data_IF_574140624378
#
_entry.id   IF_574140624378
#
_cell.length_a   1.000
_cell.length_b   1.000
_cell.length_c   1.000
_cell.angle_alpha   90.00
_cell.angle_beta   90.00
_cell.angle_gamma   90.00
#
_symmetry.space_group_name_H-M   'P 1'
#
loop_
_entity.id
_entity.type
_entity.pdbx_description
1 polymer ?
#
# COMPACT_ATOMS: atom_id res chain seq x y z
N UNK A 1 -9.42 -0.38 21.69
CA UNK A 1 -8.50 -0.80 20.81
C UNK A 1 -7.21 0.06 21.12
N UNK A 2 -5.45 -0.60 21.75
CA UNK A 2 -4.31 -0.25 22.20
C UNK A 2 -4.07 -0.25 20.76
N UNK A 3 -3.78 -1.50 20.14
CA UNK A 3 -2.65 -1.66 19.12
C UNK A 3 -3.84 -2.69 18.22
N UNK A 4 -3.59 -2.32 16.77
CA UNK A 4 -3.89 -3.10 16.20
C UNK A 4 -3.68 -4.94 15.85
N UNK A 5 -4.28 -5.82 15.85
CA UNK A 5 -4.55 -7.07 15.95
C UNK A 5 -3.30 -7.54 15.02
N UNK A 6 -2.83 -8.86 15.71
CA UNK A 6 -2.03 -9.23 15.02
C UNK A 6 -2.24 -10.63 14.24
N UNK A 7 -2.00 -11.35 13.17
CA UNK A 7 -2.41 -12.57 12.46
C UNK A 7 -0.93 -13.24 12.20
N UNK A 8 -0.72 -14.63 12.00
CA UNK A 8 -0.20 -15.51 11.07
C UNK A 8 -0.57 -15.78 9.91
N UNK A 9 0.37 -15.91 8.94
CA UNK A 9 -0.36 -16.32 7.26
C UNK A 9 0.03 -17.97 7.62
N UNK A 10 1.17 -17.96 8.36
CA UNK A 10 0.87 -20.15 8.30
C UNK A 10 0.09 -20.66 8.44
N UNK A 11 -0.61 -19.89 9.26
CA UNK A 11 -2.18 -20.61 9.78
C UNK A 11 -3.29 -20.86 8.92
N UNK A 12 -3.43 -20.13 7.47
CA UNK A 12 -3.69 -20.05 6.52
C UNK A 12 -3.34 -20.65 5.63
N UNK A 13 -1.89 -21.22 5.39
CA UNK A 13 -1.48 -21.92 4.57
C UNK A 13 -0.99 -23.48 5.28
N UNK A 14 -1.47 -23.39 6.52
CA UNK A 14 -1.76 -25.31 7.14
C UNK A 14 -3.00 -25.78 6.86
N UNK A 15 -2.43 -27.38 6.64
CA UNK A 15 -3.24 -28.58 6.59
C UNK A 15 -4.35 -28.56 7.37
N UNK A 16 -4.08 -28.03 8.52
CA UNK A 16 -5.16 -27.82 9.71
C UNK A 16 -6.05 -26.81 9.28
N UNK A 17 -7.81 -27.42 9.25
CA UNK A 17 -8.47 -26.62 8.98
C UNK A 17 -8.66 -25.80 9.95
N UNK A 18 -8.60 -26.20 11.21
CA UNK A 18 -8.82 -24.89 12.44
C UNK A 18 -8.28 -23.60 12.10
N UNK A 19 -6.94 -24.22 12.15
CA UNK A 19 -6.30 -23.19 11.96
C UNK A 19 -6.59 -22.13 10.65
N UNK A 20 -6.72 -22.56 9.32
CA UNK A 20 -6.52 -21.61 8.03
C UNK A 20 -8.26 -20.94 8.42
N UNK A 21 -9.62 -21.90 9.15
CA UNK A 21 -10.71 -20.81 9.69
C UNK A 21 -10.24 -20.08 10.92
N UNK A 22 -10.09 -20.09 12.07
CA UNK A 22 -9.40 -19.19 12.94
C UNK A 22 -8.62 -18.07 11.99
N UNK A 23 -7.92 -17.94 11.23
CA UNK A 23 -7.00 -17.06 10.34
C UNK A 23 -8.02 -16.20 9.83
N UNK A 24 -8.87 -16.69 8.73
CA UNK A 24 -10.11 -16.51 7.99
C UNK A 24 -10.65 -15.32 8.52
N UNK A 25 -11.50 -15.69 10.27
CA UNK A 25 -11.80 -14.93 11.03
C UNK A 25 -11.62 -14.30 11.34
N UNK A 26 -10.21 -14.21 12.14
CA UNK A 26 -9.40 -13.34 12.81
C UNK A 26 -9.23 -12.00 11.71
N UNK A 27 -8.28 -11.84 10.32
CA UNK A 27 -8.08 -11.26 9.82
C UNK A 27 -9.57 -10.44 9.00
N UNK A 28 -10.33 -11.23 9.02
CA UNK A 28 -11.65 -10.77 8.41
C UNK A 28 -12.55 -9.51 9.44
N UNK A 29 -12.55 -9.97 10.71
CA UNK A 29 -13.33 -9.40 11.68
C UNK A 29 -12.30 -8.12 12.49
N UNK A 30 -10.88 -8.39 12.21
CA UNK A 30 -10.10 -6.62 12.08
C UNK A 30 -10.11 -6.01 11.13
N UNK A 31 -11.01 -6.00 9.79
CA UNK A 31 -10.89 -5.50 8.70
C UNK A 31 -11.99 -4.92 8.70
N UNK A 32 -13.10 -5.17 9.82
CA UNK A 32 -14.11 -4.87 9.88
C UNK A 32 -14.34 -3.68 11.02
N UNK A 33 -13.55 -3.93 11.82
CA UNK A 33 -13.64 -3.14 13.14
C UNK A 33 -12.68 -2.18 12.40
N UNK A 34 -11.51 -2.10 12.49
CA UNK A 34 -10.23 -1.11 12.14
C UNK A 34 -9.46 -1.19 10.70
N UNK A 35 -9.99 -2.14 9.70
CA UNK A 35 -8.89 -1.66 8.61
C UNK A 35 -7.30 -2.31 8.49
N UNK A 36 -7.05 -2.83 9.38
CA UNK A 36 -5.66 -3.00 9.38
C UNK A 36 -5.26 -3.80 10.90
N UNK A 37 -4.23 -4.66 9.87
CA UNK A 37 -3.44 -6.12 10.95
C UNK A 37 -2.15 -6.05 11.11
N UNK A 38 -1.55 -6.27 11.76
CA UNK A 38 -0.21 -6.69 11.25
C UNK A 38 0.35 -8.45 11.38
N UNK A 39 0.69 -8.73 10.19
CA UNK A 39 0.80 -10.03 9.64
C UNK A 39 2.20 -10.40 10.08
N UNK A 40 2.77 -11.54 10.15
CA UNK A 40 3.94 -12.55 10.32
C UNK A 40 3.58 -13.79 9.36
N UNK A 41 4.74 -14.43 9.41
CA UNK A 41 4.47 -15.68 8.37
C UNK A 41 4.69 -15.49 7.08
N UNK A 42 5.18 -13.95 6.25
CA UNK A 42 4.52 -13.97 5.22
C UNK A 42 5.81 -14.09 4.43
N UNK A 43 5.84 -14.20 2.94
CA UNK A 43 6.52 -14.71 1.75
C UNK A 43 7.79 -13.81 1.82
N UNK A 44 7.75 -12.59 2.54
CA UNK A 44 9.44 -11.34 2.37
C UNK A 44 10.11 -11.99 3.85
N UNK A 45 11.25 -12.46 3.21
CA UNK A 45 12.55 -13.04 3.97
C UNK A 45 13.34 -11.79 4.72
N UNK A 46 13.90 -11.83 5.92
CA UNK A 46 14.61 -10.58 6.50
C UNK A 46 15.82 -10.17 5.21
N UNK A 47 16.11 -11.42 4.90
CA UNK A 47 17.53 -11.13 3.82
C UNK A 47 17.38 -9.89 2.67
N UNK A 48 16.13 -10.42 2.25
CA UNK A 48 15.53 -9.72 1.16
C UNK A 48 15.11 -7.98 1.58
N UNK A 49 14.54 -8.17 2.51
CA UNK A 49 14.28 -7.04 3.65
C UNK A 49 15.34 -6.18 3.81
N UNK A 50 16.23 -5.88 4.21
CA UNK A 50 17.35 -5.74 4.79
C UNK A 50 18.23 -5.21 3.29
N UNK A 51 18.64 -5.91 2.43
CA UNK A 51 19.42 -5.65 1.17
C UNK A 51 18.19 -4.58 0.84
N UNK A 52 17.23 -4.73 0.56
CA UNK A 52 16.09 -3.48 -0.68
C UNK A 52 16.02 -2.12 0.74
N UNK A 53 16.12 -2.41 1.76
CA UNK A 53 16.52 -0.96 2.81
C UNK A 53 17.86 -0.56 2.76
N UNK A 54 19.15 -0.91 2.13
CA UNK A 54 20.34 -1.07 2.01
C UNK A 54 20.40 -0.50 0.57
N UNK A 55 19.65 -0.74 -0.07
CA UNK A 55 19.79 0.00 -1.95
C UNK A 55 18.78 1.48 -1.91
N UNK A 56 17.60 1.38 -1.39
CA UNK A 56 16.72 2.45 -1.48
C UNK A 56 17.65 3.29 -0.49
N UNK A 57 18.49 3.39 0.48
CA UNK A 57 19.57 4.26 1.20
C UNK A 57 20.07 4.75 -0.02
N UNK A 58 20.85 3.87 -0.41
CA UNK A 58 22.00 3.93 -1.47
C UNK A 58 21.63 4.78 -2.28
N UNK A 59 20.39 4.81 -2.68
CA UNK A 59 20.25 5.50 -4.25
C UNK A 59 18.89 6.96 -3.68
N UNK A 60 18.73 7.10 -2.22
CA UNK A 60 18.22 8.35 -1.74
C UNK A 60 19.23 9.46 -1.20
N UNK A 61 20.27 8.13 -0.96
CA UNK A 61 21.93 9.66 -1.11
C UNK A 61 22.38 9.71 -2.14
N UNK A 62 21.89 9.27 -3.28
CA UNK A 62 22.25 10.04 -4.41
C UNK A 62 22.21 11.80 -4.82
N UNK A 63 22.74 12.46 -5.54
CA UNK A 63 22.92 13.83 -5.57
C UNK A 63 21.26 14.28 -6.35
N UNK A 64 20.67 15.24 -5.49
CA UNK A 64 19.52 15.79 -5.85
C UNK A 64 19.42 15.54 -7.70
N UNK A 65 20.08 16.16 -8.53
CA UNK A 65 20.11 15.84 -10.06
C UNK A 65 19.97 14.92 -10.60
N UNK A 66 20.68 14.01 -10.11
CA UNK A 66 20.82 12.62 -10.46
C UNK A 66 19.44 11.79 -10.28
N UNK A 67 18.96 11.72 -8.75
CA UNK A 67 17.35 11.52 -8.92
C UNK A 67 16.71 11.93 -9.67
N UNK A 68 16.34 13.31 -9.99
CA UNK A 68 15.78 14.20 -10.87
C UNK A 68 15.55 13.44 -12.17
N UNK A 69 16.98 12.98 -12.35
CA UNK A 69 17.16 12.71 -13.66
C UNK A 69 16.46 11.16 -14.43
N UNK A 70 15.42 10.54 -13.67
CA UNK A 70 14.79 9.35 -13.29
C UNK A 70 13.45 9.78 -13.27
N UNK A 71 13.28 11.34 -13.05
CA UNK A 71 11.38 11.64 -13.10
C UNK A 71 11.02 11.33 -14.52
N UNK A 72 9.88 11.16 -15.10
CA UNK A 72 9.25 10.46 -16.26
C UNK A 72 8.19 11.84 -16.11
N UNK A 73 7.95 12.65 -16.71
CA UNK A 73 6.86 13.48 -16.83
C UNK A 73 6.17 12.63 -18.33
N UNK A 74 4.37 13.17 -17.64
CA UNK A 74 3.23 12.50 -18.29
C UNK A 74 2.51 10.89 -17.46
N UNK A 75 3.56 10.91 -17.12
CA UNK A 75 2.67 9.43 -16.49
C UNK A 75 2.45 9.07 -15.21
N UNK A 76 2.29 10.98 -14.30
CA UNK A 76 1.47 11.19 -12.75
C UNK A 76 2.72 10.13 -11.87
N UNK A 77 4.05 9.76 -11.80
CA UNK A 77 4.46 9.57 -11.02
C UNK A 77 4.45 7.93 -10.72
N UNK A 78 3.65 7.48 -11.96
CA UNK A 78 3.79 6.02 -11.90
C UNK A 78 4.63 5.23 -11.59
N UNK A 79 5.76 5.48 -12.21
CA UNK A 79 7.11 4.83 -11.87
C UNK A 79 7.94 5.85 -11.59
N UNK A 80 9.81 5.58 -11.41
CA UNK A 80 10.82 6.31 -11.65
C UNK A 80 10.66 7.26 -10.00
N UNK A 81 11.31 8.17 -9.78
CA UNK A 81 11.74 8.83 -8.77
C UNK A 81 10.69 10.10 -9.02
N UNK A 82 9.94 10.25 -7.94
CA UNK A 82 9.19 11.81 -7.71
C UNK A 82 10.11 12.53 -6.24
N UNK A 83 9.99 13.87 -6.72
CA UNK A 83 10.62 15.07 -6.04
C UNK A 83 10.45 15.01 -4.85
N UNK A 84 11.32 15.65 -3.86
CA UNK A 84 10.77 16.04 -2.37
C UNK A 84 9.54 17.46 -2.53
N UNK A 85 8.17 17.07 -1.72
CA UNK A 85 7.13 18.11 -1.57
C UNK A 85 6.71 17.92 -2.82
N UNK A 86 6.48 17.24 -3.99
CA UNK A 86 5.96 17.26 -5.31
C UNK A 86 4.53 17.02 -4.86
N UNK A 87 4.43 15.60 -4.68
CA UNK A 87 2.83 15.21 -3.77
C UNK A 87 2.59 16.03 -2.76
N UNK A 88 0.80 15.91 -2.53
CA UNK A 88 0.59 16.65 -1.49
C UNK A 88 -1.23 16.06 -1.20
N UNK A 89 -1.01 15.87 -0.42
CA UNK A 89 -2.95 15.03 -0.01
C UNK A 89 -4.00 16.56 -0.54
N UNK A 90 -4.97 15.80 -0.79
CA UNK A 90 -6.42 16.64 -1.67
C UNK A 90 -6.24 17.74 -0.36
N UNK A 91 -6.81 19.35 -0.99
CA UNK A 91 -6.98 20.04 0.05
C UNK A 91 -5.92 20.88 0.40
N UNK A 92 -4.48 20.07 0.57
CA UNK A 92 -3.05 20.87 0.94
C UNK A 92 -2.71 21.98 0.25
N UNK A 93 -2.16 23.10 0.41
CA UNK A 93 -1.47 23.58 0.15
C UNK A 93 0.28 23.49 0.36
N UNK A 94 0.64 22.64 0.76
CA UNK A 94 1.66 22.19 1.22
C UNK A 94 2.25 20.27 0.65
N UNK A 95 3.10 20.58 0.06
CA UNK A 95 3.82 19.33 -0.12
C UNK A 95 4.08 18.14 0.92
N UNK A 96 3.62 17.29 1.05
CA UNK A 96 4.26 16.37 2.20
C UNK A 96 5.78 16.02 2.13
N UNK A 97 6.46 16.01 3.17
CA UNK A 97 7.87 16.08 3.36
C UNK A 97 8.56 14.54 3.14
N UNK A 98 7.78 14.41 1.87
CA UNK A 98 9.11 12.94 1.14
C UNK A 98 9.31 12.96 -0.09
N UNK A 99 10.01 12.02 -0.96
CA UNK A 99 10.35 12.01 -1.78
C UNK A 99 10.36 9.97 -1.89
N UNK A 100 10.29 9.58 -3.06
CA UNK A 100 9.84 8.01 -2.93
C UNK A 100 9.72 7.79 -5.17
N UNK A 101 10.23 6.21 -4.85
CA UNK A 101 10.40 5.46 -6.11
C UNK A 101 9.31 4.94 -6.20
N UNK A 102 8.80 4.30 -7.57
CA UNK A 102 7.99 3.48 -7.92
C UNK A 102 8.62 2.64 -9.00
N UNK A 103 8.63 1.04 -8.24
CA UNK A 103 8.50 -0.20 -9.04
C UNK A 103 6.85 -0.83 -9.36
N UNK A 104 6.38 -0.92 -10.41
CA UNK A 104 5.61 -1.27 -10.80
C UNK A 104 5.65 -2.68 -12.05
N UNK A 105 4.79 -3.17 -12.31
CA UNK A 105 4.35 -4.70 -12.67
C UNK A 105 4.86 -4.71 -14.07
N UNK A 106 5.66 -6.24 -13.85
CA UNK A 106 6.44 -6.81 -15.49
C UNK A 106 5.56 -7.60 -15.77
N UNK A 107 5.26 -6.90 -16.73
CA UNK A 107 3.88 -7.57 -17.84
C UNK A 107 4.65 -8.13 -18.96
N UNK A 108 4.78 -9.86 -19.02
CA UNK A 108 6.09 -10.84 -19.87
C UNK A 108 4.58 -11.13 -21.09
N UNK A 109 3.40 -11.63 -20.98
CA UNK A 109 2.92 -12.42 -21.81
C UNK A 109 1.29 -11.52 -22.29
N UNK A 110 1.28 -10.53 -21.97
CA UNK A 110 0.22 -10.00 -22.18
C UNK A 110 0.29 -8.08 -23.07
N UNK A 111 0.10 -8.63 -24.17
CA UNK A 111 0.06 -7.19 -25.03
C UNK A 111 -0.54 -5.72 -24.44
N UNK A 112 -2.16 -6.18 -23.66
CA UNK A 112 -2.52 -5.13 -23.99
C UNK A 112 -2.28 -4.31 -22.39
N UNK A 113 -1.75 -5.16 -21.60
CA UNK A 113 -1.62 -4.58 -19.90
C UNK A 113 -0.33 -3.93 -20.18
N UNK A 114 0.52 -4.77 -21.02
CA UNK A 114 2.14 -4.36 -21.48
C UNK A 114 1.67 -2.56 -21.91
N UNK A 115 0.82 -2.46 -23.40
CA UNK A 115 0.81 -1.20 -23.27
C UNK A 115 0.26 0.00 -22.56
N UNK A 116 -0.54 -0.60 -21.75
CA UNK A 116 -1.74 -0.11 -20.38
C UNK A 116 -0.56 0.74 -19.38
N UNK A 117 0.50 -0.71 -18.91
CA UNK A 117 1.40 0.00 -17.71
C UNK A 117 2.89 0.62 -18.24
N UNK A 118 3.23 1.71 -17.74
CA UNK A 118 4.50 2.02 -18.30
C UNK A 118 5.66 1.22 -17.15
N UNK A 119 6.58 1.29 -18.41
CA UNK A 119 8.10 0.60 -18.01
C UNK A 119 8.61 0.76 -16.74
N UNK A 120 9.29 -0.23 -16.46
CA UNK A 120 10.41 0.02 -14.68
C UNK A 120 11.40 1.01 -15.37
N UNK A 121 11.82 2.33 -14.44
CA UNK A 121 12.98 2.35 -14.83
C UNK A 121 14.01 1.78 -14.24
N UNK A 122 15.03 1.84 -15.10
CA UNK A 122 16.68 1.33 -14.64
C UNK A 122 17.67 2.30 -13.55
N UNK A 123 17.68 2.13 -12.73
CA UNK A 123 19.06 3.05 -11.93
C UNK A 123 20.57 2.36 -11.81
N UNK A 124 21.44 3.69 -12.60
CA UNK A 124 22.68 3.03 -13.23
C UNK A 124 23.35 3.11 -12.20
N UNK A 125 23.35 4.05 -11.15
CA UNK A 125 24.24 4.33 -10.07
C UNK A 125 24.10 3.45 -8.75
N UNK A 126 23.13 2.46 -8.96
CA UNK A 126 22.97 1.75 -7.90
C UNK A 126 22.28 0.74 -8.57
N UNK A 127 23.25 -0.59 -9.23
CA UNK A 127 22.94 -1.80 -9.72
C UNK A 127 22.05 -2.40 -9.70
N UNK A 128 21.88 -2.93 -8.18
CA UNK A 128 21.02 -3.56 -7.46
C UNK A 128 19.82 -3.54 -7.05
N UNK A 129 19.64 -1.88 -7.08
CA UNK A 129 18.33 -0.97 -6.75
C UNK A 129 16.97 -2.16 -7.37
N UNK A 130 16.80 -2.13 -9.02
CA UNK A 130 16.16 -2.52 -9.55
C UNK A 130 15.63 -4.09 -9.20
N UNK A 131 17.31 -5.23 -9.11
CA UNK A 131 16.54 -6.64 -8.92
C UNK A 131 16.13 -6.74 -7.85
N UNK A 132 16.68 -5.99 -6.62
CA UNK A 132 16.19 -6.48 -5.11
C UNK A 132 14.63 -5.70 -5.05
N UNK A 133 14.21 -4.57 -6.13
CA UNK A 133 13.27 -3.95 -6.09
C UNK A 133 12.32 -5.19 -6.51
N UNK A 134 12.31 -5.42 -7.14
CA UNK A 134 11.24 -6.87 -8.04
C UNK A 134 11.73 -7.81 -7.16
N UNK A 135 12.81 -8.36 -6.50
CA UNK A 135 12.46 -9.43 -6.23
C UNK A 135 11.49 -9.89 -4.84
N UNK A 136 11.45 -7.80 -4.09
CA UNK A 136 10.92 -7.64 -2.86
C UNK A 136 9.07 -7.69 -3.25
N UNK A 137 8.93 -7.05 -4.88
CA UNK A 137 7.90 -6.91 -5.49
C UNK A 137 6.99 -8.18 -5.59
N UNK A 138 8.04 -9.19 -5.95
CA UNK A 138 7.01 -10.27 -6.27
C UNK A 138 6.87 -11.17 -5.00
N UNK A 139 7.68 -11.13 -3.52
CA UNK A 139 7.22 -11.77 -2.68
C UNK A 139 6.18 -10.96 -1.94
N UNK A 140 6.14 -9.76 -1.90
CA UNK A 140 4.95 -8.77 -1.59
C UNK A 140 3.71 -9.21 -2.19
N UNK A 141 3.91 -9.04 -3.71
CA UNK A 141 2.58 -9.54 -4.26
C UNK A 141 1.94 -11.30 -4.05
N UNK A 142 2.37 -11.54 -4.20
CA UNK A 142 2.62 -13.19 -3.66
C UNK A 142 1.75 -13.40 -1.98
N UNK A 143 2.60 -12.23 -1.15
CA UNK A 143 1.61 -12.34 0.19
C UNK A 143 0.15 -11.64 -0.07
N UNK A 144 0.24 -10.84 -1.03
CA UNK A 144 -1.28 -9.83 -0.91
C UNK A 144 -2.20 -11.07 -1.95
N UNK A 145 -1.60 -11.48 -2.24
CA UNK A 145 -2.78 -12.62 -3.56
C UNK A 145 -3.37 -13.99 -1.96
N UNK A 146 -2.61 -14.24 -1.38
CA UNK A 146 -2.84 -15.04 -0.15
C UNK A 146 -4.03 -14.55 1.08
N UNK A 147 -3.29 -13.11 1.01
CA UNK A 147 -4.41 -12.71 2.33
C UNK A 147 -6.03 -12.23 1.16
N UNK A 148 -5.87 -11.99 0.10
CA UNK A 148 -6.85 -11.44 -0.84
C UNK A 148 -7.68 -13.07 -0.89
N UNK A 149 -7.24 -14.04 -1.03
CA UNK A 149 -8.08 -15.47 -0.86
C UNK A 149 -8.45 -15.75 0.45
N UNK A 150 -7.49 -14.68 1.77
CA UNK A 150 -8.07 -15.60 2.79
C UNK A 150 -9.88 -14.60 3.12
N UNK A 151 -9.38 -13.28 2.55
CA UNK A 151 -10.78 -12.50 2.35
C UNK A 151 -12.31 -12.74 1.82
N UNK A 152 -11.37 -13.30 0.17
CA UNK A 152 -13.13 -13.92 -0.38
C UNK A 152 -13.43 -14.91 0.35
N UNK A 153 -13.07 -15.77 0.91
CA UNK A 153 -13.62 -16.76 1.79
C UNK A 153 -14.05 -16.52 2.80
N UNK A 154 -14.14 -15.47 4.15
CA UNK A 154 -14.28 -14.79 4.74
C UNK A 154 -15.50 -14.05 4.21
N UNK A 155 -15.62 -13.13 2.93
CA UNK A 155 -16.81 -12.40 2.43
C UNK A 155 -18.16 -13.29 2.01
N UNK A 156 -17.30 -15.15 1.80
CA UNK A 156 -18.13 -16.20 1.16
C UNK A 156 -18.12 -16.31 -0.12
N UNK A 157 -17.06 -15.72 -0.61
CA UNK A 157 -16.75 -15.88 -2.21
C UNK A 157 -15.82 -17.27 -2.41
N UNK A 158 -15.31 -17.49 -3.91
CA UNK A 158 -14.32 -18.47 -3.76
C UNK A 158 -12.88 -18.01 -3.61
N UNK A 159 -12.44 -18.97 -2.75
CA UNK A 159 -10.79 -18.88 -2.61
C UNK A 159 -10.30 -18.08 -3.66
N UNK A 160 -10.54 -18.20 -4.85
CA UNK A 160 -9.41 -17.76 -6.05
C UNK A 160 -10.01 -16.31 -6.50
N UNK A 161 -11.16 -15.99 -6.21
CA UNK A 161 -11.60 -14.56 -6.93
C UNK A 161 -11.26 -13.52 -7.27
N UNK A 162 -10.24 -13.22 -6.33
CA UNK A 162 -9.46 -12.07 -7.10
C UNK A 162 -8.19 -12.24 -7.39
N UNK A 163 -7.70 -13.29 -7.64
CA UNK A 163 -6.49 -13.96 -8.32
C UNK A 163 -6.68 -13.61 -10.04
N UNK A 164 -7.84 -13.67 -10.58
CA UNK A 164 -7.71 -13.55 -12.29
C UNK A 164 -7.66 -11.76 -12.04
N UNK A 165 -8.02 -10.79 -10.47
CA UNK A 165 -7.58 -9.21 -11.25
C UNK A 165 -6.18 -8.69 -10.71
N UNK A 166 -5.63 -9.32 -9.72
CA UNK A 166 -4.34 -9.40 -9.18
C UNK A 166 -3.18 -9.94 -9.67
N UNK A 167 -3.52 -10.84 -10.02
CA UNK A 167 -1.67 -11.45 -11.16
C UNK A 167 -2.26 -10.24 -12.27
N UNK A 168 -0.76 -10.00 -12.88
CA UNK A 168 -1.25 -9.12 -13.35
C UNK A 168 -1.59 -7.20 -13.36
N UNK A 169 -2.14 -7.56 -12.00
CA UNK A 169 -2.55 -6.12 -12.02
C UNK A 169 -1.65 -4.80 -11.40
N UNK A 170 -2.22 -3.95 -11.72
CA UNK A 170 -1.26 -2.37 -11.91
C UNK A 170 -0.77 -1.99 -10.47
N UNK A 171 -0.16 -3.12 -9.37
CA UNK A 171 0.28 -3.14 -8.21
C UNK A 171 1.55 -1.93 -8.59
N UNK A 172 2.12 -1.42 -7.13
CA UNK A 172 2.92 -0.39 -7.35
C UNK A 172 4.12 -0.87 -5.50
N UNK A 173 5.47 -1.23 -5.66
CA UNK A 173 6.18 -0.73 -4.45
C UNK A 173 7.25 0.10 -4.67
N UNK A 174 6.10 1.15 -3.38
CA UNK A 174 6.86 2.27 -3.68
C UNK A 174 8.07 2.73 -2.26
N UNK A 175 9.17 2.53 -2.32
CA UNK A 175 9.82 2.81 -1.64
C UNK A 175 9.78 4.62 -0.99
N UNK A 176 9.62 5.09 0.12
CA UNK A 176 9.66 6.68 0.29
C UNK A 176 10.31 6.87 1.88
N UNK A 177 11.44 8.15 1.45
CA UNK A 177 12.67 8.33 2.12
C UNK A 177 11.68 10.06 2.64
N UNK A 178 11.99 9.92 4.11
CA UNK A 178 11.45 11.20 4.70
C UNK A 178 12.67 11.67 4.89
N UNK A 179 13.11 12.69 4.64
CA UNK A 179 14.93 13.14 4.61
C UNK A 179 14.54 14.06 6.04
N UNK A 180 15.77 14.73 6.74
CA UNK A 180 15.67 15.05 8.08
C UNK A 180 15.08 16.71 7.20
N UNK A 181 14.19 17.36 8.81
CA UNK A 181 13.67 18.28 8.74
C UNK A 181 14.28 19.67 8.67
N UNK A 182 14.94 19.57 8.25
CA UNK A 182 15.63 21.42 7.95
C UNK A 182 14.91 23.01 8.59
N UNK A 183 14.09 22.54 9.63
CA UNK A 183 13.53 23.85 10.16
C UNK A 183 12.01 23.34 10.91
N UNK A 184 11.19 24.68 10.68
CA UNK A 184 10.00 24.89 11.41
C UNK A 184 8.71 23.97 10.39
N UNK A 185 8.35 23.08 10.49
CA UNK A 185 7.71 22.53 8.98
C UNK A 185 6.34 23.12 9.24
N UNK A 186 5.96 24.25 9.35
CA UNK A 186 5.22 25.23 8.86
C UNK A 186 3.45 24.66 8.73
N UNK A 187 3.20 23.58 9.28
CA UNK A 187 1.96 22.56 9.07
C UNK A 187 2.63 21.40 8.29
N UNK A 188 3.15 21.35 7.35
CA UNK A 188 4.01 20.30 7.06
C UNK A 188 4.03 19.13 7.67
N UNK A 189 3.94 18.03 7.40
CA UNK A 189 4.00 16.32 8.13
C UNK A 189 4.62 15.43 6.34
N UNK A 190 4.90 14.01 7.92
CA UNK A 190 5.24 13.55 6.94
C UNK A 190 4.42 12.94 5.95
N UNK A 191 3.44 12.52 6.42
CA UNK A 191 2.05 12.02 5.02
C UNK A 191 0.96 12.55 5.98
N UNK A 192 -0.09 13.66 5.15
CA UNK A 192 -1.14 13.98 5.36
C UNK A 192 -2.26 12.56 5.71
N UNK A 193 -3.29 12.82 6.58
CA UNK A 193 -4.29 11.89 6.48
C UNK A 193 -5.10 11.27 5.66
N UNK A 194 -5.16 10.23 5.22
CA UNK A 194 -5.61 9.56 3.61
C UNK A 194 -6.06 8.28 4.21
N UNK A 195 -6.93 7.95 2.98
CA UNK A 195 -6.99 6.17 2.70
C UNK A 195 -6.00 6.17 1.62
N UNK A 196 -5.99 4.83 1.46
CA UNK A 196 -5.24 4.07 0.00
C UNK A 196 -6.16 4.09 -1.19
N UNK A 197 -6.22 4.03 -1.75
CA UNK A 197 -6.81 4.13 -3.34
C UNK A 197 -7.25 2.45 -3.69
N UNK A 198 -6.21 1.57 -3.57
CA UNK A 198 -6.10 0.41 -4.05
C UNK A 198 -7.18 -0.66 -2.99
N UNK A 199 -6.55 -2.16 -3.60
CA UNK A 199 -7.37 -2.92 -2.49
C UNK A 199 -6.86 -3.45 -1.23
N UNK A 200 -5.48 -3.72 -1.15
CA UNK A 200 -4.82 -3.78 0.05
C UNK A 200 -3.72 -2.81 -0.17
N UNK A 201 -2.90 -2.71 1.04
CA UNK A 201 -1.65 -2.39 1.05
C UNK A 201 -0.75 -2.90 2.61
N UNK A 202 0.46 -3.30 1.78
CA UNK A 202 1.32 -4.01 2.91
C UNK A 202 2.44 -3.28 2.59
N UNK A 203 2.70 -2.67 3.88
CA UNK A 203 3.74 -1.85 4.52
C UNK A 203 4.66 -2.61 5.40
N UNK A 204 6.30 -2.25 4.79
CA UNK A 204 7.21 -2.66 5.50
C UNK A 204 7.97 -1.67 6.45
N UNK A 205 8.21 -1.53 7.29
CA UNK A 205 9.20 -0.85 8.34
C UNK A 205 8.29 -0.15 9.09
N UNK A 206 7.08 -0.42 9.24
CA UNK A 206 5.85 0.08 10.10
C UNK A 206 6.48 0.12 11.69
N UNK A 207 7.56 -0.80 12.29
CA UNK A 207 8.53 -0.28 13.11
C UNK A 207 9.32 1.02 13.55
N UNK A 208 9.21 2.07 12.52
CA UNK A 208 9.54 3.39 12.41
C UNK A 208 8.72 3.68 13.03
N UNK A 209 8.64 4.97 14.36
CA UNK A 209 7.20 5.71 14.83
C UNK A 209 6.91 6.63 13.85
N UNK A 210 5.11 7.06 13.93
CA UNK A 210 5.15 8.39 13.31
C UNK A 210 3.59 7.52 12.48
N UNK A 211 3.49 6.73 12.54
CA UNK A 211 2.02 6.04 11.55
C UNK A 211 1.10 5.65 12.74
N UNK A 212 -0.12 6.24 12.21
CA UNK A 212 -1.40 6.64 13.37
C UNK A 212 -2.53 6.45 12.61
N UNK A 213 -3.66 5.32 13.01
CA UNK A 213 -4.60 4.89 12.33
C UNK A 213 -6.12 5.82 13.02
N UNK A 214 -7.12 6.22 12.48
CA UNK A 214 -8.20 6.79 13.05
C UNK A 214 -9.27 5.38 13.23
N UNK A 215 -9.38 5.77 14.52
CA UNK A 215 -10.76 4.58 15.12
C UNK A 215 -11.70 4.84 14.48
N UNK A 216 -12.87 4.17 14.94
CA UNK A 216 -14.66 4.53 14.71
C UNK A 216 -15.24 5.92 15.74
N UNK A 217 -14.11 6.09 16.57
CA UNK A 217 -14.33 7.35 17.93
C UNK A 217 -13.94 8.58 17.36
N UNK A 218 -13.11 8.57 16.08
CA UNK A 218 -12.07 9.49 15.73
C UNK A 218 -11.13 10.18 16.33
N UNK A 219 -10.50 9.04 17.08
CA UNK A 219 -9.03 9.17 17.60
C UNK A 219 -7.93 8.23 16.88
N UNK A 220 -6.68 8.92 17.07
CA UNK A 220 -5.73 8.63 16.66
C UNK A 220 -4.87 7.74 17.34
N UNK A 221 -4.81 6.60 17.02
CA UNK A 221 -3.98 5.03 17.59
C UNK A 221 -2.48 4.86 16.75
N UNK A 222 -1.51 4.99 17.35
CA UNK A 222 -0.33 4.54 16.74
C UNK A 222 -0.35 2.95 16.57
N UNK A 223 0.13 3.08 15.19
CA UNK A 223 0.64 1.22 14.71
C UNK A 223 1.98 1.09 15.29
N UNK A 224 1.94 0.28 15.71
CA UNK A 224 3.11 -0.44 15.67
C UNK A 224 2.84 -2.09 15.46
N UNK A 225 4.41 -2.42 15.19
CA UNK A 225 4.31 -3.84 14.36
C UNK A 225 5.78 -4.31 14.88
N UNK A 226 5.52 -5.76 15.17
CA UNK A 226 7.43 -6.07 14.97
C UNK A 226 8.17 -6.16 13.74
N UNK A 227 9.71 -6.53 13.91
CA UNK A 227 10.10 -6.16 12.72
C UNK A 227 9.92 -6.76 11.72
N UNK A 228 9.55 -8.37 12.27
CA UNK A 228 9.40 -9.53 11.01
C UNK A 228 7.96 -9.12 10.83
N UNK A 229 7.05 -8.68 11.13
CA UNK A 229 6.08 -8.13 10.16
C UNK A 229 5.37 -7.14 9.52
N UNK A 230 4.70 -7.53 8.27
CA UNK A 230 4.09 -6.39 7.72
C UNK A 230 2.62 -5.82 8.25
N UNK A 231 2.54 -4.63 8.51
CA UNK A 231 1.48 -3.96 8.28
C UNK A 231 0.63 -3.85 7.14
N UNK A 232 -0.72 -4.18 7.59
CA UNK A 232 -1.62 -4.39 6.31
C UNK A 232 -3.04 -3.65 6.88
N UNK A 233 -3.18 -2.81 5.52
CA UNK A 233 -4.85 -2.38 5.42
C UNK A 233 -5.67 -2.29 4.06
N UNK A 234 -6.99 -1.95 4.67
CA UNK A 234 -7.33 -2.55 3.51
C UNK A 234 -7.64 -0.83 2.69
N UNK A 235 -7.53 -0.77 1.56
CA UNK A 235 -8.07 0.21 0.79
C UNK A 235 -9.42 0.48 -0.03
N UNK A 236 -9.80 2.22 -0.40
CA UNK A 236 -11.15 2.00 -0.93
C UNK A 236 -11.49 1.33 -1.78
N UNK A 237 -11.07 0.79 -2.55
CA UNK A 237 -11.78 -0.16 -3.98
C UNK A 237 -12.10 -1.54 -3.24
N UNK A 238 -11.32 -2.09 -1.86
CA UNK A 238 -11.61 -3.22 -1.75
C UNK A 238 -13.11 -2.62 -0.66
N UNK A 239 -13.02 -1.50 0.14
CA UNK A 239 -14.15 -0.79 0.90
C UNK A 239 -15.30 -0.43 0.21
N UNK A 240 -14.91 -0.05 -1.19
CA UNK A 240 -16.40 0.18 -1.68
C UNK A 240 -16.77 -1.37 -2.49
N UNK A 241 -15.95 -2.31 -2.73
CA UNK A 241 -16.62 -3.50 -3.57
C UNK A 241 -17.08 -4.69 -2.21
N UNK A 242 -16.90 -4.23 -1.01
CA UNK A 242 -17.51 -5.07 0.22
C UNK A 242 -18.44 -4.18 0.66
N UNK A 243 -19.24 -3.02 -0.19
CA UNK A 243 -20.05 -2.16 0.20
C UNK A 243 -19.83 -1.55 1.79
N UNK A 244 -18.93 -1.34 2.28
CA UNK A 244 -18.26 -1.14 3.48
C UNK A 244 -18.34 -2.01 4.89
N UNK A 245 -18.61 -3.33 4.08
CA UNK A 245 -17.83 -4.26 5.50
C UNK A 245 -16.26 -4.76 5.68
N UNK A 246 -15.62 -4.69 4.67
CA UNK A 246 -14.27 -4.54 5.03
C UNK A 246 -14.05 -2.54 5.23
N UNK A 247 -13.16 -2.30 5.69
CA UNK A 247 -12.81 -0.52 6.19
C UNK A 247 -11.29 -0.02 5.15
N UNK A 248 -11.70 0.86 4.80
CA UNK A 248 -10.85 1.78 4.53
C UNK A 248 -10.36 2.85 5.49
N UNK A 249 -9.57 2.49 6.44
CA UNK A 249 -9.22 3.53 7.69
C UNK A 249 -7.76 4.52 7.37
N UNK A 250 -8.54 6.04 7.55
CA UNK A 250 -7.91 6.98 7.04
C UNK A 250 -6.36 7.09 8.35
N UNK A 251 -5.50 7.16 7.85
CA UNK A 251 -4.06 7.32 8.30
C UNK A 251 -3.41 7.92 8.43
N UNK A 252 -2.10 8.40 8.76
CA UNK A 252 -1.24 9.62 8.31
C UNK A 252 -0.15 9.05 9.13
N UNK A 253 1.09 9.98 8.44
CA UNK A 253 2.46 9.69 9.08
C UNK A 253 2.70 10.78 10.09
N UNK A 254 2.84 11.07 10.94
CA UNK A 254 2.97 12.67 11.80
C UNK A 254 4.60 12.90 11.66
N UNK A 255 5.26 14.45 12.02
CA UNK A 255 6.32 14.29 12.50
C UNK A 255 7.47 13.86 14.04
N UNK A 256 7.95 13.40 13.61
CA UNK A 256 8.92 12.84 14.86
C UNK A 256 9.19 13.95 15.59
N UNK A 257 9.24 14.22 17.50
CA UNK A 257 9.65 14.71 18.10
C UNK A 257 10.77 15.76 17.97
N UNK A 258 11.45 16.86 18.23
CA UNK A 258 12.08 17.69 17.42
C UNK A 258 13.67 17.19 17.54
N UNK A 259 13.91 16.69 18.68
CA UNK A 259 14.81 15.15 18.70
C UNK A 259 15.41 14.69 17.54
N UNK A 260 14.71 14.07 17.11
CA UNK A 260 14.70 13.23 16.14
C UNK A 260 14.48 13.63 14.87
N UNK A 261 14.16 15.26 14.27
CA UNK A 261 14.14 16.15 13.41
C UNK A 261 15.40 15.72 12.33
N UNK A 262 16.95 15.75 13.03
CA UNK A 262 18.30 15.20 12.26
C UNK A 262 18.07 13.98 11.89
N UNK A 263 17.23 13.40 11.74
CA UNK A 263 16.88 11.42 11.23
C UNK A 263 16.36 11.26 10.18
N UNK A 264 16.76 10.67 9.17
CA UNK A 264 15.96 10.12 8.24
C UNK A 264 15.05 9.19 8.48
N UNK A 265 13.75 8.85 7.74
CA UNK A 265 12.64 7.64 7.75
C UNK A 265 12.73 7.19 6.52
N UNK A 266 12.50 5.98 6.48
CA UNK A 266 12.33 5.04 5.24
C UNK A 266 10.99 4.26 5.47
N UNK A 267 10.35 4.33 4.67
CA UNK A 267 8.87 3.39 4.36
C UNK A 267 8.40 2.47 3.08
N UNK A 268 7.86 1.58 3.05
CA UNK A 268 8.25 1.03 2.30
C UNK A 268 6.78 0.27 1.46
N UNK A 269 5.44 0.39 1.55
CA UNK A 269 4.15 0.11 1.14
C UNK A 269 4.46 -0.52 -0.28
N UNK A 270 3.49 -1.92 -0.14
CA UNK A 270 2.95 -1.99 -1.84
C UNK A 270 1.82 -2.32 -2.29
N UNK A 271 1.52 -0.93 -2.60
CA UNK A 271 -0.18 -0.99 -3.53
C UNK A 271 -0.90 -2.10 -3.94
N UNK A 272 -1.38 -3.30 -3.72
CA UNK A 272 -2.04 -3.94 -4.52
C UNK A 272 -3.15 -3.35 -5.33
N UNK A 273 -3.13 -3.60 -6.09
CA UNK A 273 -4.04 -2.32 -7.59
C UNK A 273 -4.46 -3.74 -8.13
N UNK A 274 -5.38 -3.79 -9.16
CA UNK A 274 -6.18 -4.58 -9.65
C UNK A 274 -6.14 -4.64 -11.38
N UNK A 275 -6.22 -5.29 -11.97
CA UNK A 275 -6.31 -4.94 -13.46
C UNK A 275 -7.45 -3.63 -13.76
N UNK A 276 -7.59 -3.03 -14.78
CA UNK A 276 -8.15 -2.01 -14.88
C UNK A 276 -9.56 -2.18 -14.98
N UNK A 277 -9.62 -3.04 -15.61
CA UNK A 277 -11.38 -4.07 -16.35
C UNK A 277 -12.02 -4.65 -14.75
N UNK A 278 -10.86 -4.56 -13.69
CA UNK A 278 -12.12 -5.21 -12.91
C UNK A 278 -12.89 -4.36 -12.07
N UNK A 279 -14.13 -5.25 -11.84
CA UNK A 279 -15.56 -4.52 -11.68
C UNK A 279 -15.10 -4.22 -10.17
N UNK A 280 -15.92 -3.03 -9.33
CA UNK A 280 -16.01 -2.52 -8.17
C UNK A 280 -17.23 -2.23 -8.03
N UNK A 281 -18.12 -3.61 -8.16
CA UNK A 281 -19.45 -3.12 -8.20
C UNK A 281 -19.87 -3.94 -6.98
N UNK A 282 -20.46 -3.51 -5.74
CA UNK A 282 -20.98 -3.73 -4.48
C UNK A 282 -21.02 -5.25 -4.79
N UNK A 283 -20.26 -6.28 -4.12
CA UNK A 283 -20.52 -7.64 -3.79
C UNK A 283 -21.77 -7.96 -3.53
N UNK A 284 -22.83 -8.89 -4.07
CA UNK A 284 -24.28 -8.94 -3.64
C UNK A 284 -24.29 -9.81 -1.91
N UNK A 285 -22.85 -10.52 -1.93
CA UNK A 285 -22.98 -11.15 -0.37
C UNK A 285 -23.14 -10.10 0.96
N UNK A 286 -22.39 -8.80 0.57
CA UNK A 286 -22.03 -7.62 1.07
C UNK A 286 -23.70 -6.92 1.31
N UNK A 287 -24.83 -6.86 0.35
CA UNK A 287 -26.21 -6.43 0.68
C UNK A 287 -26.73 -7.08 1.22
N UNK A 288 -27.66 -6.42 1.70
CA UNK A 288 -28.81 -6.84 2.78
C UNK A 288 -29.64 -5.40 2.92
N UNK A 289 -31.37 -5.90 3.19
CA UNK A 289 -31.73 -5.03 3.70
C UNK A 289 -31.43 -3.73 4.55
N UNK A 290 -30.48 -4.55 5.78
CA UNK A 290 -29.94 -3.64 6.29
C UNK A 290 -28.68 -3.02 6.07
N UNK A 291 -27.93 -2.95 5.16
CA UNK A 291 -27.03 -2.53 4.41
C UNK A 291 -27.24 -2.38 2.86
N UNK A 292 -28.23 -1.38 2.22
CA UNK A 292 -28.34 -1.54 0.87
C UNK A 292 -27.20 -0.98 0.00
N UNK A 293 -27.23 -1.65 -1.41
CA UNK A 293 -26.24 -0.81 -1.88
C UNK A 293 -25.88 0.39 -2.04
N UNK A 294 -24.60 0.84 -1.75
CA UNK A 294 -24.21 2.21 -1.56
C UNK A 294 -23.33 2.77 -3.08
N UNK A 295 -22.71 2.52 -3.89
CA UNK A 295 -21.71 2.57 -4.32
C UNK A 295 -22.71 2.20 -5.85
N UNK A 296 -22.20 3.18 -6.98
CA UNK A 296 -22.28 2.72 -8.32
C UNK A 296 -21.68 2.12 -8.72
N UNK A 297 -22.15 0.96 -10.28
CA UNK A 297 -21.03 0.74 -10.74
C UNK A 297 -19.94 1.22 -10.99
N UNK A 298 -18.88 0.48 -11.18
CA UNK A 298 -17.70 1.39 -11.81
C UNK A 298 -16.59 0.17 -12.08
N UNK A 299 -15.50 0.60 -12.90
CA UNK A 299 -14.00 -0.25 -12.69
C UNK A 299 -12.82 0.17 -11.93
N UNK A 300 -12.07 -0.64 -11.79
CA UNK A 300 -11.14 -0.15 -10.85
C UNK A 300 -9.89 0.95 -11.55
N UNK A 301 -9.98 1.12 -12.97
CA UNK A 301 -9.43 2.06 -13.94
C UNK A 301 -9.80 3.37 -14.08
N UNK A 302 -11.18 3.07 -14.08
CA UNK A 302 -12.25 3.92 -13.67
C UNK A 302 -11.84 4.95 -11.99
N UNK A 303 -12.36 4.47 -11.46
CA UNK A 303 -12.10 4.75 -9.89
C UNK A 303 -10.76 4.99 -9.74
N UNK A 304 -9.32 5.07 -10.23
CA UNK A 304 -8.49 5.46 -10.16
C UNK A 304 -7.95 6.69 -10.73
N UNK A 305 -9.03 6.75 -12.05
CA UNK A 305 -8.75 7.89 -12.35
C UNK A 305 -9.14 9.02 -12.22
N UNK A 306 -10.48 8.53 -11.46
CA UNK A 306 -11.60 9.98 -10.45
C UNK A 306 -10.57 10.21 -9.35
N UNK A 307 -9.86 9.29 -8.57
CA UNK A 307 -9.07 9.66 -7.53
C UNK A 307 -7.61 10.07 -8.04
N UNK A 308 -7.23 10.20 -8.98
CA UNK A 308 -5.78 10.63 -9.71
C UNK A 308 -6.26 12.51 -10.13
N UNK A 309 -7.42 12.56 -10.73
CA UNK A 309 -8.10 13.48 -10.64
C UNK A 309 -7.86 14.81 -9.82
N UNK A 310 -8.53 13.89 -8.67
CA UNK A 310 -9.05 15.02 -7.01
C UNK A 310 -8.12 14.65 -6.59
N UNK A 311 -6.22 14.63 -6.92
CA UNK A 311 -5.11 14.82 -6.41
C UNK A 311 -4.50 15.16 -7.10
N UNK A 312 -4.92 16.18 -8.17
CA UNK A 312 -3.99 17.18 -9.36
C UNK A 312 -3.37 16.17 -10.15
N UNK A 313 -3.22 14.76 -10.06
CA UNK A 313 -2.10 13.95 -10.79
C UNK A 313 -2.11 14.25 -12.14
N UNK A 314 -3.36 13.87 -12.62
CA UNK A 314 -4.18 13.86 -13.57
C UNK A 314 -5.24 15.18 -14.15
N UNK A 315 -5.36 15.72 -15.41
CA UNK A 315 -5.85 16.95 -16.09
C UNK A 315 -7.01 16.39 -16.64
#
# INVERSE_FOLDING_TARGET
>A
MKNIPSVDLSDFLSEEPSKKQKFIKEIGEAYEEIGFVALKGHFLSDTISDKLYSEVKNFFDLPTNTKESYEIEGIGGQRGYTSFGKESAKGKSEGDLKEFWHFGQEVINNEILKNEYPENVVVKEVPNFNIVGMETYKMLEKTAIYVLRALALYIGLDEFYFDEFVINGNSILRPIHYPPIQGEPKGAVRAAAHGDINLITLLMGASASGLEVQNKKGEWIPVTALPEQLVINVGDMLERLTNNKLRSTIHRVVNPPRKDWNKSRYSIPFFTHPISEMPLNCLPECISESQPKKYEDITAGEFLNERLKELGLLK
#
